data_IF_836934950184
#
_entry.id   IF_836934950184
#
_cell.length_a   1.000
_cell.length_b   1.000
_cell.length_c   1.000
_cell.angle_alpha   90.00
_cell.angle_beta   90.00
_cell.angle_gamma   90.00
#
_symmetry.space_group_name_H-M   'P 1'
#
loop_
_entity.id
_entity.type
_entity.pdbx_description
1 polymer ?
#
# COMPACT_ATOMS: atom_id res chain seq x y z
N UNK A 1 -1.95 17.35 -4.69
CA UNK A 1 -1.68 16.10 -4.38
C UNK A 1 -2.21 15.33 -5.91
N UNK A 2 -1.54 14.31 -6.27
CA UNK A 2 -1.98 14.02 -7.57
C UNK A 2 -3.28 13.14 -7.64
N UNK A 3 -4.82 13.31 -7.98
CA UNK A 3 -5.70 12.08 -8.01
C UNK A 3 -6.41 11.36 -9.16
N UNK A 4 -6.19 9.97 -8.75
CA UNK A 4 -6.60 8.97 -9.67
C UNK A 4 -8.32 8.86 -10.00
N UNK A 5 -8.94 9.73 -10.70
CA UNK A 5 -10.30 9.15 -10.55
C UNK A 5 -10.73 7.68 -11.60
N UNK A 6 -11.78 7.07 -10.56
CA UNK A 6 -11.87 5.56 -11.33
C UNK A 6 -11.02 4.57 -11.69
N UNK A 7 -9.35 4.72 -10.60
CA UNK A 7 -8.45 3.90 -10.79
C UNK A 7 -8.92 2.97 -10.22
N UNK A 8 -9.90 2.43 -9.51
CA UNK A 8 -9.93 1.35 -8.72
C UNK A 8 -11.89 1.15 -8.87
N UNK A 9 -12.19 0.27 -8.36
CA UNK A 9 -13.68 0.05 -8.08
C UNK A 9 -13.59 -1.17 -7.20
N UNK A 10 -15.32 -0.42 -6.36
CA UNK A 10 -15.36 -1.19 -5.20
C UNK A 10 -17.15 -1.68 -5.32
N UNK A 11 -17.27 -2.96 -5.18
CA UNK A 11 -18.57 -3.77 -5.98
C UNK A 11 -18.81 -2.31 -7.28
N UNK A 12 -18.59 -2.68 -8.34
CA UNK A 12 -18.86 -1.73 -9.29
C UNK A 12 -18.41 -0.04 -9.45
N UNK A 13 -19.02 0.01 -8.19
CA UNK A 13 -18.56 1.60 -8.30
C UNK A 13 -17.27 2.10 -8.49
N UNK A 14 -17.04 2.99 -9.01
CA UNK A 14 -15.44 3.37 -9.33
C UNK A 14 -15.30 4.20 -8.46
N UNK A 15 -13.82 4.35 -7.67
CA UNK A 15 -13.49 5.21 -6.55
C UNK A 15 -11.98 6.13 -6.91
N UNK A 16 -11.74 7.35 -6.39
CA UNK A 16 -10.83 8.07 -6.58
C UNK A 16 -9.54 7.22 -5.64
N UNK A 17 -8.54 7.47 -5.94
CA UNK A 17 -7.22 7.39 -5.52
C UNK A 17 -5.98 8.20 -5.64
N UNK A 18 -6.00 8.24 -4.06
CA UNK A 18 -4.90 9.68 -3.97
C UNK A 18 -3.71 9.34 -3.78
N UNK A 19 -2.64 10.22 -5.07
CA UNK A 19 -1.38 10.05 -4.97
C UNK A 19 -0.82 9.74 -6.18
N UNK A 20 0.59 9.66 -6.59
CA UNK A 20 0.96 9.02 -7.61
C UNK A 20 1.10 7.74 -7.64
N UNK A 21 0.54 6.58 -8.79
CA UNK A 21 0.87 5.37 -9.01
C UNK A 21 2.54 4.78 -8.87
N UNK A 22 2.74 4.19 -8.67
CA UNK A 22 4.45 3.69 -7.91
C UNK A 22 4.71 2.66 -9.81
N UNK A 23 5.78 3.24 -10.52
CA UNK A 23 6.39 2.71 -11.47
C UNK A 23 7.55 1.74 -11.89
N UNK A 24 7.36 1.03 -12.33
CA UNK A 24 8.46 -0.47 -12.40
C UNK A 24 10.18 0.27 -12.46
N UNK A 25 10.67 -0.09 -11.78
CA UNK A 25 12.41 0.42 -11.65
C UNK A 25 12.43 1.76 -10.80
N UNK A 26 11.15 2.55 -10.15
CA UNK A 26 11.41 3.33 -9.80
C UNK A 26 11.67 3.05 -7.86
N UNK A 27 12.43 3.93 -7.40
CA UNK A 27 12.85 3.02 -6.03
C UNK A 27 11.21 3.17 -5.05
N UNK A 28 10.89 2.17 -4.20
CA UNK A 28 10.19 2.10 -3.46
C UNK A 28 10.04 3.49 -2.13
N UNK A 29 9.17 4.53 -2.20
CA UNK A 29 8.73 5.18 -1.30
C UNK A 29 9.43 4.47 0.31
N UNK A 30 10.20 5.23 1.51
CA UNK A 30 10.04 4.57 2.61
C UNK A 30 8.65 4.79 3.51
N UNK A 31 8.59 3.65 4.66
CA UNK A 31 7.73 3.62 5.22
C UNK A 31 7.81 3.49 6.81
N UNK A 32 7.04 4.29 7.35
CA UNK A 32 7.01 3.77 9.04
C UNK A 32 5.57 3.16 9.30
N UNK A 33 5.43 1.71 9.69
CA UNK A 33 4.01 1.50 10.02
C UNK A 33 4.30 1.14 11.51
N UNK A 34 3.46 -0.08 12.00
CA UNK A 34 3.23 -0.46 13.34
C UNK A 34 2.91 -2.09 13.12
N UNK A 35 4.12 -2.80 13.64
CA UNK A 35 3.74 -4.49 13.92
C UNK A 35 3.07 -5.29 14.30
N UNK A 36 2.49 -6.34 14.47
CA UNK A 36 1.44 -6.80 15.50
C UNK A 36 1.74 -7.13 16.52
N UNK A 37 3.00 -6.87 17.05
CA UNK A 37 3.24 -6.46 18.67
C UNK A 37 3.47 -4.72 19.34
N UNK A 38 2.75 -3.41 18.17
CA UNK A 38 2.82 -2.39 17.48
C UNK A 38 4.36 -1.16 18.14
N UNK A 39 5.23 -2.41 17.71
CA UNK A 39 6.49 -1.94 17.45
C UNK A 39 6.55 -1.31 15.76
N UNK A 40 7.02 -0.07 16.12
CA UNK A 40 7.59 0.62 14.78
C UNK A 40 8.24 -0.68 13.67
N UNK A 41 7.99 -0.76 12.74
CA UNK A 41 8.46 -1.07 11.22
C UNK A 41 8.58 -0.77 9.94
N UNK A 42 9.84 -0.34 9.53
CA UNK A 42 10.25 0.56 8.27
C UNK A 42 10.44 -0.35 7.31
N UNK A 43 10.59 0.21 6.03
CA UNK A 43 10.90 -0.65 5.01
C UNK A 43 12.43 -1.08 5.44
N UNK A 44 13.53 -0.58 5.40
CA UNK A 44 15.06 -0.53 5.90
C UNK A 44 15.00 -1.97 6.56
N UNK A 45 13.80 -2.39 7.67
CA UNK A 45 14.28 -3.23 8.59
C UNK A 45 14.01 -4.96 7.62
N UNK A 46 13.47 -4.76 6.42
CA UNK A 46 13.26 -5.79 6.00
C UNK A 46 14.55 -5.77 4.57
N UNK A 47 15.54 -4.96 4.30
CA UNK A 47 16.95 -4.67 3.25
C UNK A 47 16.82 -6.08 2.94
N UNK A 48 17.96 -5.86 2.30
CA UNK A 48 18.52 -7.20 1.55
C UNK A 48 17.48 -8.66 1.02
N UNK A 49 16.29 -8.59 1.27
CA UNK A 49 15.10 -9.63 0.45
C UNK A 49 14.43 -8.69 -0.43
N UNK A 50 13.56 -9.33 -1.34
CA UNK A 50 12.36 -9.33 -2.30
C UNK A 50 11.60 -9.42 -1.29
N UNK A 51 10.81 -8.30 -1.64
CA UNK A 51 9.88 -7.59 -0.58
C UNK A 51 8.45 -7.44 -1.84
N UNK A 52 7.37 -8.32 -1.12
CA UNK A 52 5.96 -8.12 -1.87
C UNK A 52 5.20 -7.62 -0.39
N UNK A 53 4.72 -6.65 -1.49
CA UNK A 53 3.77 -5.73 0.22
C UNK A 53 2.42 -5.95 -0.49
N UNK A 54 0.97 -6.63 0.10
CA UNK A 54 -0.06 -6.49 0.26
C UNK A 54 -0.84 -5.50 1.01
N UNK A 55 -1.69 -4.18 0.19
CA UNK A 55 -2.39 -3.37 1.15
C UNK A 55 -3.46 -3.61 0.48
N UNK A 56 -4.37 -4.11 1.54
CA UNK A 56 -6.10 -4.62 1.76
C UNK A 56 -6.83 -3.52 2.31
N UNK A 57 -7.79 -3.11 2.20
CA UNK A 57 -8.93 -1.92 2.79
C UNK A 57 -9.25 -2.43 4.58
N UNK A 58 -9.31 -3.64 4.48
CA UNK A 58 -8.97 -4.87 5.87
C UNK A 58 -9.02 -5.95 5.83
N UNK A 59 -8.36 -6.66 7.01
CA UNK A 59 -7.96 -8.40 6.84
C UNK A 59 -9.23 -9.18 7.34
N UNK A 60 -9.74 -8.33 8.22
CA UNK A 60 -11.04 -8.87 9.04
C UNK A 60 -12.90 -8.54 8.62
N UNK A 61 -13.10 -8.89 7.37
CA UNK A 61 -14.23 -9.11 6.67
C UNK A 61 -14.47 -10.14 6.56
N UNK A 62 -15.73 -11.03 6.25
CA UNK A 62 -16.17 -12.02 5.65
C UNK A 62 -16.00 -11.93 4.04
N UNK A 63 -15.66 -12.94 3.39
CA UNK A 63 -16.47 -13.09 1.90
C UNK A 63 -17.30 -12.91 1.72
#
# INVERSE_FOLDING_TARGET
MAERSGAVTFQGNPLTVIGNALEVGAKAPGFTLLSNELQPVTLEDSAGKVRLIAAVPSLDTPV
#
